data_IF_424473994877
#
_entry.id   IF_424473994877
#
_cell.length_a   1.000
_cell.length_b   1.000
_cell.length_c   1.000
_cell.angle_alpha   90.00
_cell.angle_beta   90.00
_cell.angle_gamma   90.00
#
_symmetry.space_group_name_H-M   'P 1'
#
loop_
_entity.id
_entity.type
_entity.pdbx_description
1 polymer ?
#
# COMPACT_ATOMS: atom_id res chain seq x y z
N UNK A 1 -11.03 17.58 -0.50
CA UNK A 1 -10.53 17.32 1.22
C UNK A 1 -11.97 16.55 1.37
N UNK A 2 -11.85 15.28 1.15
CA UNK A 2 -13.26 14.79 2.03
C UNK A 2 -13.63 13.65 2.61
N UNK A 3 -12.25 12.70 2.72
CA UNK A 3 -12.05 11.31 2.98
C UNK A 3 -11.46 11.51 4.47
N UNK A 4 -11.26 12.56 5.48
CA UNK A 4 -10.90 12.15 6.88
C UNK A 4 -11.85 11.43 7.53
N UNK A 5 -12.93 11.76 7.24
CA UNK A 5 -14.35 11.65 8.51
C UNK A 5 -14.60 10.09 8.94
N UNK A 6 -13.92 8.83 7.65
CA UNK A 6 -15.22 7.81 8.21
C UNK A 6 -14.53 6.88 8.46
N UNK A 7 -13.04 6.80 9.47
CA UNK A 7 -12.88 5.43 9.86
C UNK A 7 -12.71 6.14 11.42
N UNK A 8 -13.24 6.63 11.96
CA UNK A 8 -12.78 7.01 13.59
C UNK A 8 -14.27 5.72 13.77
N UNK A 9 -14.56 4.84 13.04
CA UNK A 9 -15.45 3.26 13.84
C UNK A 9 -14.65 3.77 15.25
N UNK A 10 -16.29 4.15 16.14
CA UNK A 10 -15.49 4.09 17.44
C UNK A 10 -15.49 2.40 17.82
N UNK A 11 -14.22 2.04 18.31
CA UNK A 11 -13.86 1.02 18.88
C UNK A 11 -14.77 0.29 20.06
N UNK A 12 -16.04 1.25 20.36
CA UNK A 12 -16.51 1.05 21.42
C UNK A 12 -17.96 0.54 20.35
N UNK A 13 -18.28 0.59 18.94
CA UNK A 13 -19.11 -0.23 18.62
C UNK A 13 -19.15 -1.86 17.68
N UNK A 14 -17.67 -1.37 18.06
CA UNK A 14 -16.96 -3.59 18.27
C UNK A 14 -16.48 -3.61 19.50
N UNK A 15 -17.30 -4.78 19.88
CA UNK A 15 -16.63 -5.61 20.97
C UNK A 15 -15.04 -5.43 21.16
N UNK A 16 -14.44 -4.85 20.98
CA UNK A 16 -12.90 -5.31 20.68
C UNK A 16 -12.54 -6.11 21.64
N UNK A 17 -11.49 -7.14 21.79
CA UNK A 17 -11.13 -7.83 22.30
C UNK A 17 -9.85 -7.15 23.47
N UNK A 18 -10.40 -7.24 24.05
CA UNK A 18 -9.02 -6.83 25.00
C UNK A 18 -8.12 -7.91 26.21
N UNK A 19 -6.96 -8.19 25.25
CA UNK A 19 -6.06 -9.57 25.97
C UNK A 19 -5.59 -8.80 27.61
N UNK A 20 -5.52 -10.35 27.68
CA UNK A 20 -5.06 -10.28 29.63
C UNK A 20 -3.92 -10.43 29.91
N UNK A 21 -2.95 -10.01 28.95
CA UNK A 21 -1.67 -10.41 28.89
C UNK A 21 -1.02 -9.86 27.61
N UNK A 22 0.26 -8.76 27.29
CA UNK A 22 0.38 -8.49 26.22
C UNK A 22 0.84 -9.92 25.25
N UNK A 23 -0.19 -9.17 24.29
CA UNK A 23 0.54 -10.51 22.82
C UNK A 23 1.72 -9.71 21.78
N UNK A 24 2.23 -10.41 21.56
CA UNK A 24 3.56 -10.09 20.63
C UNK A 24 3.21 -11.15 19.48
N UNK A 25 3.26 -10.39 18.35
CA UNK A 25 3.00 -10.94 16.87
C UNK A 25 3.94 -11.27 15.78
N UNK A 26 4.01 -11.80 14.93
CA UNK A 26 4.73 -11.67 13.89
C UNK A 26 3.47 -11.99 12.41
N UNK A 27 3.76 -11.45 11.47
CA UNK A 27 3.13 -11.18 10.51
C UNK A 27 3.79 -11.32 9.23
N UNK A 28 3.26 -12.47 7.87
CA UNK A 28 4.15 -12.38 6.54
C UNK A 28 3.10 -12.46 5.83
N UNK A 29 2.94 -11.38 4.61
CA UNK A 29 1.62 -11.48 3.75
C UNK A 29 2.31 -11.63 2.61
N UNK A 30 1.85 -12.13 1.43
CA UNK A 30 1.90 -11.82 -0.01
C UNK A 30 0.81 -11.03 -0.33
N UNK A 31 1.34 -9.95 -1.52
CA UNK A 31 0.04 -9.00 -1.82
C UNK A 31 -0.21 -9.04 -2.98
N UNK A 32 -1.22 -9.24 -3.82
CA UNK A 32 -1.37 -8.78 -5.08
C UNK A 32 -2.53 -7.19 -4.71
N UNK A 33 -1.95 -6.03 -6.18
CA UNK A 33 -2.68 -4.75 -6.18
C UNK A 33 -2.71 -4.50 -7.23
N UNK A 34 -3.45 -3.79 -7.42
CA UNK A 34 -4.20 -3.22 -8.78
C UNK A 34 -4.19 -1.38 -8.67
N UNK A 35 -3.05 -1.25 -9.43
CA UNK A 35 -2.99 0.33 -9.67
C UNK A 35 -4.21 1.49 -9.88
N UNK A 36 -4.67 2.07 -9.12
CA UNK A 36 -5.97 2.77 -9.23
C UNK A 36 -5.63 4.60 -10.00
N UNK A 37 -6.40 4.86 -10.58
CA UNK A 37 -6.23 6.10 -11.13
C UNK A 37 -4.97 6.80 -11.21
N UNK A 38 -3.55 6.42 -12.23
CA UNK A 38 -2.24 6.67 -11.96
C UNK A 38 -2.11 7.81 -13.21
N UNK A 39 -2.65 9.00 -12.77
CA UNK A 39 -2.46 10.65 -13.29
C UNK A 39 -0.84 10.89 -13.22
N UNK A 40 -0.31 11.35 -13.95
CA UNK A 40 1.21 11.72 -14.29
C UNK A 40 0.61 13.29 -14.60
N UNK A 41 0.75 14.29 -13.88
CA UNK A 41 0.77 16.03 -14.11
C UNK A 41 1.99 16.39 -14.20
N UNK A 42 2.24 17.13 -15.64
CA UNK A 42 3.41 17.81 -15.87
C UNK A 42 3.60 18.65 -15.02
N UNK A 43 4.29 19.50 -14.03
CA UNK A 43 4.08 20.86 -13.32
C UNK A 43 4.13 22.34 -14.69
N UNK A 44 5.19 22.47 -15.39
CA UNK A 44 5.44 23.34 -16.03
C UNK A 44 4.50 23.67 -16.89
N UNK A 45 3.04 22.69 -17.45
CA UNK A 45 2.48 23.59 -18.26
C UNK A 45 0.92 22.72 -17.96
N UNK A 46 0.88 21.82 -16.67
CA UNK A 46 -0.35 21.31 -16.66
C UNK A 46 -0.92 20.37 -17.12
N UNK A 47 -0.57 19.65 -18.32
CA UNK A 47 -1.04 18.74 -18.70
C UNK A 47 -0.65 17.50 -18.00
N UNK A 48 -1.65 16.33 -18.01
CA UNK A 48 -1.70 15.32 -17.71
C UNK A 48 -1.97 13.90 -18.97
N UNK A 49 -1.00 12.97 -18.08
CA UNK A 49 -1.15 11.42 -18.97
C UNK A 49 -1.42 10.88 -18.18
N UNK A 50 -2.72 9.94 -18.84
CA UNK A 50 -3.17 8.82 -18.08
C UNK A 50 -2.28 7.20 -18.04
N UNK A 51 -1.69 6.60 -17.78
CA UNK A 51 -0.22 6.21 -17.00
C UNK A 51 -1.43 4.67 -17.03
N UNK A 52 -1.12 3.45 -17.89
CA UNK A 52 -2.00 2.16 -17.57
C UNK A 52 -0.51 1.46 -17.04
N UNK A 53 -0.83 0.91 -15.34
CA UNK A 53 0.06 0.23 -14.80
C UNK A 53 -0.62 -1.61 -14.98
N UNK A 54 0.16 -2.68 -15.08
CA UNK A 54 -0.36 -4.17 -14.55
C UNK A 54 -0.52 -4.16 -13.11
N UNK A 55 -1.50 -5.32 -12.82
CA UNK A 55 -1.40 -5.68 -11.87
C UNK A 55 0.26 -6.02 -11.16
N UNK A 56 0.17 -6.09 -9.80
CA UNK A 56 1.59 -6.33 -9.18
C UNK A 56 1.16 -7.14 -8.14
N UNK A 57 2.32 -7.96 -7.94
CA UNK A 57 2.87 -8.78 -6.65
C UNK A 57 3.78 -8.05 -5.52
N UNK A 58 3.80 -8.33 -4.61
CA UNK A 58 4.75 -7.57 -3.52
C UNK A 58 4.46 -8.67 -2.15
N UNK A 59 4.77 -7.91 -0.99
CA UNK A 59 4.83 -8.98 0.50
C UNK A 59 4.74 -7.52 1.63
N UNK A 60 4.69 -8.20 2.53
CA UNK A 60 4.29 -7.58 3.94
C UNK A 60 5.11 -8.09 4.78
N UNK A 61 5.58 -8.20 5.79
CA UNK A 61 6.41 -8.40 6.74
C UNK A 61 5.95 -7.46 7.96
N UNK A 62 5.64 -7.94 9.49
CA UNK A 62 5.12 -7.10 10.78
C UNK A 62 5.45 -7.76 11.75
N UNK A 63 6.02 -6.44 12.43
CA UNK A 63 5.78 -7.43 13.96
C UNK A 63 4.62 -6.50 14.95
N UNK A 64 3.85 -6.83 15.25
CA UNK A 64 2.71 -6.90 16.28
C UNK A 64 2.75 -6.44 17.92
N UNK A 65 2.56 -5.62 18.39
CA UNK A 65 2.24 -5.44 19.71
C UNK A 65 1.16 -4.69 20.35
N UNK A 66 0.07 -6.23 21.32
CA UNK A 66 -0.94 -5.66 21.49
C UNK A 66 -0.77 -5.57 22.84
N UNK A 67 -1.18 -3.92 24.27
CA UNK A 67 -0.72 -3.93 25.13
C UNK A 67 -1.77 -5.14 26.14
N UNK A 68 -1.81 -5.37 26.92
CA UNK A 68 -2.97 -5.90 27.89
C UNK A 68 -3.99 -4.87 28.57
N UNK A 69 -5.12 -5.31 27.95
CA UNK A 69 -6.14 -4.14 28.85
C UNK A 69 -6.51 -3.34 27.30
N UNK A 70 -6.30 -3.30 26.55
CA UNK A 70 -6.21 -2.54 25.28
C UNK A 70 -7.20 -2.98 24.45
N UNK A 71 -7.98 -2.71 23.85
CA UNK A 71 -8.80 -2.44 22.37
C UNK A 71 -7.95 -2.33 21.21
N UNK A 72 -6.65 -1.82 21.21
CA UNK A 72 -5.91 -1.41 19.82
C UNK A 72 -4.26 -2.11 20.04
N UNK A 73 -4.09 -2.81 19.30
CA UNK A 73 -2.54 -3.34 19.18
C UNK A 73 -1.96 -1.75 18.11
N UNK A 74 -0.25 -2.27 18.30
CA UNK A 74 0.45 -1.57 17.01
C UNK A 74 1.08 -2.34 16.28
N UNK A 75 1.20 -2.16 15.25
CA UNK A 75 2.30 -2.98 14.25
C UNK A 75 3.21 -2.26 13.09
N UNK A 76 4.41 -2.25 13.45
CA UNK A 76 5.40 -2.13 12.76
C UNK A 76 5.34 -3.01 11.73
N UNK A 77 5.11 -2.22 10.05
CA UNK A 77 5.04 -3.39 9.06
C UNK A 77 6.04 -2.97 8.04
N UNK A 78 7.04 -3.41 6.97
CA UNK A 78 7.64 -3.05 6.01
C UNK A 78 6.83 -3.94 4.80
N UNK A 79 6.46 -2.78 3.44
CA UNK A 79 5.94 -3.36 2.50
C UNK A 79 6.36 -3.06 1.04
N UNK A 80 6.33 -3.78 0.43
CA UNK A 80 7.11 -3.89 -1.03
C UNK A 80 6.08 -4.20 -2.16
N UNK A 81 6.01 -3.69 -2.63
CA UNK A 81 5.43 -3.63 -4.53
C UNK A 81 5.99 -3.48 -5.23
N UNK A 82 6.19 -3.65 -6.53
CA UNK A 82 6.49 -3.59 -7.46
C UNK A 82 4.86 -3.44 -8.90
N UNK A 83 4.81 -3.16 -9.74
CA UNK A 83 3.87 -2.52 -10.96
C UNK A 83 5.23 -1.91 -12.14
N UNK A 84 4.64 -2.86 -13.04
CA UNK A 84 5.29 -2.43 -14.44
C UNK A 84 3.76 -2.02 -15.29
N UNK A 85 4.85 -0.30 -16.03
CA UNK A 85 3.62 0.30 -16.38
C UNK A 85 3.66 -0.56 -17.87
N UNK A 86 2.62 -0.68 -18.55
CA UNK A 86 2.42 -1.19 -20.03
C UNK A 86 2.01 -0.06 -20.72
N UNK A 87 1.43 0.73 -20.62
CA UNK A 87 0.80 1.97 -22.06
C UNK A 87 0.89 3.83 -20.84
N UNK A 88 1.23 4.20 -21.84
CA UNK A 88 0.34 5.45 -21.44
C UNK A 88 -0.47 6.12 -22.39
N UNK A 89 -1.57 7.16 -22.45
CA UNK A 89 -2.29 7.81 -22.97
C UNK A 89 -2.03 9.27 -23.09
N UNK A 90 -1.47 10.07 -24.20
CA UNK A 90 -1.44 11.33 -24.42
C UNK A 90 -2.62 11.87 -25.12
N UNK A 91 -3.20 12.98 -25.13
CA UNK A 91 -4.43 13.65 -25.68
C UNK A 91 -4.15 13.85 -27.01
N UNK A 92 -3.03 14.22 -27.31
CA UNK A 92 -2.78 14.59 -28.84
C UNK A 92 -2.22 13.48 -29.89
N UNK A 93 -1.58 12.47 -28.79
CA UNK A 93 -1.35 11.42 -29.51
C UNK A 93 -1.51 10.22 -29.65
N UNK A 94 -2.54 9.82 -28.94
CA UNK A 94 -3.16 8.62 -28.64
C UNK A 94 -2.58 7.79 -27.74
N UNK A 95 -3.00 6.22 -27.12
CA UNK A 95 -2.20 5.68 -26.51
C UNK A 95 -0.67 4.83 -27.33
N UNK A 96 0.33 5.39 -26.16
CA UNK A 96 1.69 4.65 -26.68
C UNK A 96 2.07 3.53 -25.89
N UNK A 97 3.28 2.62 -26.27
CA UNK A 97 3.92 1.86 -25.88
C UNK A 97 4.27 2.56 -24.73
N UNK A 98 4.34 2.05 -23.60
CA UNK A 98 5.71 2.39 -22.58
C UNK A 98 6.40 1.24 -21.98
N UNK A 99 7.55 1.68 -21.55
CA UNK A 99 8.25 0.12 -20.76
C UNK A 99 8.75 1.00 -19.53
N UNK A 100 8.26 0.52 -18.50
CA UNK A 100 8.79 1.30 -17.13
C UNK A 100 8.12 -0.02 -15.89
N UNK A 101 9.01 0.58 -15.06
CA UNK A 101 9.05 -0.34 -13.74
C UNK A 101 8.53 0.63 -12.49
N UNK A 102 7.74 0.37 -12.01
CA UNK A 102 7.45 1.74 -10.35
C UNK A 102 7.34 0.30 -9.48
N UNK A 103 8.68 1.04 -8.66
CA UNK A 103 8.84 0.30 -7.06
C UNK A 103 8.06 1.24 -5.50
N UNK A 104 8.07 0.63 -4.90
CA UNK A 104 7.34 1.22 -3.99
C UNK A 104 7.75 0.48 -2.58
N UNK A 105 8.61 0.98 -2.14
CA UNK A 105 8.76 0.12 -0.49
C UNK A 105 8.42 1.34 0.86
N UNK A 106 7.55 1.03 1.99
CA UNK A 106 7.09 1.30 2.74
C UNK A 106 7.10 1.12 4.34
N UNK A 107 8.19 1.68 5.13
CA UNK A 107 7.31 1.63 6.65
C UNK A 107 6.34 2.08 6.98
N UNK A 108 5.17 0.99 7.73
CA UNK A 108 4.26 1.80 8.31
C UNK A 108 4.41 1.32 10.02
N UNK A 109 3.68 2.43 10.71
CA UNK A 109 3.10 2.37 11.93
C UNK A 109 1.56 2.10 11.67
N UNK A 110 1.14 1.05 12.04
CA UNK A 110 -0.07 0.54 12.18
C UNK A 110 -0.88 0.88 13.62
N UNK A 111 -1.89 1.45 13.66
CA UNK A 111 -3.11 0.84 14.50
C UNK A 111 -3.89 -0.02 14.37
N UNK A 112 -4.24 -1.07 15.09
CA UNK A 112 -5.04 -1.88 14.49
C UNK A 112 -5.72 -2.80 15.92
N UNK A 113 -7.30 -3.01 15.42
CA UNK A 113 -7.82 -3.26 16.63
C UNK A 113 -8.48 -5.08 15.49
N UNK A 114 -8.83 -6.12 16.47
CA UNK A 114 -8.82 -6.99 16.84
C UNK A 114 -10.54 -7.54 17.60
N UNK A 115 -11.08 -8.31 17.03
CA UNK A 115 -12.41 -9.18 17.67
C UNK A 115 -12.57 -10.19 17.23
N UNK A 116 -12.83 -11.72 18.13
CA UNK A 116 -13.00 -12.93 18.09
C UNK A 116 -14.66 -12.79 17.88
N UNK A 117 -15.12 -13.55 16.41
CA UNK A 117 -15.72 -13.90 16.09
C UNK A 117 -16.56 -15.26 16.78
N UNK A 118 -15.78 -16.24 17.31
CA UNK A 118 -15.96 -17.84 17.84
C UNK A 118 -15.72 -18.45 16.20
N UNK A 119 -15.50 -19.94 16.53
CA UNK A 119 -15.40 -20.51 15.41
C UNK A 119 -13.71 -20.44 14.79
N UNK A 120 -13.07 -20.11 15.68
CA UNK A 120 -11.46 -19.60 15.66
C UNK A 120 -11.31 -18.65 14.50
N UNK A 121 -12.70 -17.60 14.27
CA UNK A 121 -11.95 -16.18 13.28
C UNK A 121 -12.47 -15.19 13.94
N UNK A 122 -11.06 -14.70 13.90
CA UNK A 122 -11.12 -13.08 14.05
C UNK A 122 -11.09 -11.95 12.89
N UNK A 123 -11.87 -11.01 12.79
CA UNK A 123 -12.06 -10.10 12.41
C UNK A 123 -10.90 -8.88 13.09
N UNK A 124 -10.39 -8.24 11.92
CA UNK A 124 -9.49 -7.23 12.34
C UNK A 124 -9.43 -5.78 11.30
N UNK A 125 -9.15 -4.72 11.67
CA UNK A 125 -9.17 -3.49 10.58
C UNK A 125 -8.08 -2.75 11.54
N UNK A 126 -7.43 -1.75 10.38
CA UNK A 126 -6.42 -0.86 10.89
C UNK A 126 -6.51 0.32 9.88
N UNK A 127 -5.28 0.87 10.78
CA UNK A 127 -5.29 2.22 10.21
C UNK A 127 -3.85 2.50 9.94
N UNK A 128 -2.97 3.25 8.94
CA UNK A 128 -1.58 3.33 9.09
C UNK A 128 -0.81 4.47 8.56
N UNK A 129 0.28 4.91 8.90
CA UNK A 129 0.64 6.17 8.37
C UNK A 129 2.01 5.57 8.56
N UNK A 130 2.51 6.11 7.17
CA UNK A 130 4.31 5.28 6.52
C UNK A 130 5.21 6.37 5.81
N UNK A 131 6.29 6.26 5.51
CA UNK A 131 7.27 6.35 4.89
C UNK A 131 7.69 5.84 3.72
N UNK A 132 7.19 6.35 2.45
CA UNK A 132 7.83 5.46 1.37
C UNK A 132 8.89 5.92 0.68
N UNK A 133 9.54 5.31 0.17
CA UNK A 133 10.45 5.64 -1.05
C UNK A 133 9.72 4.90 -2.49
N UNK A 134 9.25 5.96 -3.17
CA UNK A 134 9.49 5.47 -4.90
C UNK A 134 10.39 5.93 -5.47
N UNK A 135 10.34 4.11 -6.32
CA UNK A 135 11.29 4.23 -7.29
C UNK A 135 10.55 4.02 -8.82
N UNK A 136 10.74 5.14 -10.09
CA UNK A 136 10.30 4.93 -11.37
C UNK A 136 11.86 4.81 -12.07
N UNK A 137 11.57 3.70 -12.91
CA UNK A 137 12.47 3.41 -13.65
C UNK A 137 11.82 3.24 -15.53
N UNK A 138 12.36 4.20 -16.04
CA UNK A 138 11.51 4.61 -17.26
C UNK A 138 12.47 4.48 -18.43
N UNK A 139 12.11 2.65 -19.06
CA UNK A 139 13.24 2.43 -20.25
C UNK A 139 12.96 2.78 -21.31
N UNK A 140 11.85 3.02 -21.61
CA UNK A 140 11.15 3.15 -23.29
C UNK A 140 9.80 4.06 -23.19
N UNK A 141 9.81 5.08 -24.41
CA UNK A 141 8.59 5.66 -24.10
C UNK A 141 8.33 5.65 -26.43
N UNK A 142 7.09 5.43 -26.74
CA UNK A 142 6.90 5.22 -27.79
C UNK A 142 7.46 4.16 -28.56
N UNK A 143 7.65 3.21 -28.16
CA UNK A 143 8.60 2.20 -29.05
C UNK A 143 10.11 1.78 -29.44
N UNK A 144 10.77 3.48 -29.17
CA UNK A 144 11.85 3.77 -29.72
C UNK A 144 12.61 3.66 -28.30
N UNK A 145 13.68 2.07 -28.46
CA UNK A 145 14.39 1.84 -27.16
C UNK A 145 15.37 2.37 -26.97
N UNK A 146 15.97 3.37 -27.74
CA UNK A 146 16.77 4.48 -27.89
C UNK A 146 16.94 5.87 -26.50
N UNK A 147 15.66 5.78 -26.12
CA UNK A 147 15.69 6.60 -25.28
C UNK A 147 15.62 6.53 -23.23
N UNK A 148 16.35 6.05 -23.32
CA UNK A 148 16.69 5.77 -21.76
C UNK A 148 16.57 7.39 -20.98
N UNK A 149 15.57 7.21 -20.87
CA UNK A 149 14.79 8.56 -19.82
C UNK A 149 15.55 8.90 -18.35
N UNK A 150 15.58 7.62 -17.85
CA UNK A 150 16.08 7.76 -16.68
C UNK A 150 15.28 7.50 -15.35
N UNK A 151 16.22 7.35 -14.24
CA UNK A 151 15.77 6.48 -12.80
C UNK A 151 15.39 8.24 -11.82
N UNK A 152 14.21 7.88 -11.65
CA UNK A 152 13.81 8.96 -10.46
C UNK A 152 13.16 7.99 -8.99
N UNK A 153 13.45 8.81 -8.24
CA UNK A 153 13.71 8.39 -6.69
C UNK A 153 12.92 9.08 -5.56
N UNK A 154 12.05 9.49 -5.10
CA UNK A 154 11.32 10.21 -4.19
C UNK A 154 10.77 9.48 -3.02
N UNK A 155 11.20 10.29 -1.78
CA UNK A 155 10.66 9.62 -0.62
C UNK A 155 9.68 10.89 -0.32
N UNK A 156 8.57 10.11 0.18
CA UNK A 156 7.19 10.58 0.92
C UNK A 156 6.41 10.22 1.89
N UNK A 157 4.97 10.59 2.29
CA UNK A 157 4.42 9.92 3.44
C UNK A 157 3.13 9.57 2.56
N UNK A 158 3.19 7.92 3.43
CA UNK A 158 2.07 6.89 3.33
C UNK A 158 0.88 7.22 4.26
N UNK A 159 0.07 6.86 3.35
CA UNK A 159 -0.87 6.01 4.72
C UNK A 159 -2.12 4.82 4.00
N UNK A 160 -2.28 4.05 4.91
CA UNK A 160 -3.01 2.94 4.29
C UNK A 160 -4.09 2.36 5.37
N UNK A 161 -5.09 1.60 4.77
CA UNK A 161 -6.51 1.60 5.75
C UNK A 161 -6.70 -0.15 5.36
N UNK A 162 -6.89 -0.96 6.24
CA UNK A 162 -7.51 -2.04 6.02
C UNK A 162 -8.60 -3.17 6.70
N UNK A 163 -8.94 -3.95 6.52
CA UNK A 163 -10.14 -5.13 7.05
C UNK A 163 -9.38 -6.28 6.82
N UNK A 164 -9.42 -7.50 7.67
CA UNK A 164 -9.20 -8.30 7.00
C UNK A 164 -10.21 -9.53 8.39
N UNK A 165 -9.65 -10.97 8.01
CA UNK A 165 -9.90 -11.84 8.87
C UNK A 165 -9.04 -13.40 9.25
N UNK A 166 -9.01 -13.65 10.44
CA UNK A 166 -7.74 -14.32 10.69
C UNK A 166 -8.74 -15.79 10.81
N UNK A 167 -8.60 -16.84 10.61
CA UNK A 167 -8.41 -18.19 10.80
C UNK A 167 -7.50 -19.01 11.37
N UNK A 168 -7.75 -18.98 12.74
CA UNK A 168 -6.50 -20.18 13.26
C UNK A 168 -6.69 -20.96 12.89
N UNK A 169 -5.42 -21.97 12.68
CA UNK A 169 -5.13 -22.73 12.36
C UNK A 169 -4.31 -23.49 13.75
N UNK A 170 -3.75 -23.09 14.68
CA UNK A 170 -3.30 -23.89 15.61
C UNK A 170 -3.61 -22.70 16.86
N UNK A 171 -3.54 -22.41 17.90
CA UNK A 171 -3.62 -21.55 19.27
C UNK A 171 -2.75 -20.67 19.05
N UNK A 172 -1.36 -20.40 18.10
CA UNK A 172 -0.51 -19.32 17.73
C UNK A 172 -0.47 -18.76 16.68
N UNK A 173 -0.54 -19.54 15.70
CA UNK A 173 -0.65 -19.97 14.39
C UNK A 173 -2.05 -19.43 13.48
N UNK A 174 -2.34 -18.65 12.86
CA UNK A 174 -3.69 -18.39 11.99
C UNK A 174 -3.35 -17.58 10.33
N UNK A 175 -3.96 -18.38 9.97
CA UNK A 175 -4.11 -17.84 8.24
C UNK A 175 -4.69 -16.26 8.34
N UNK A 176 -4.16 -15.54 7.31
CA UNK A 176 -4.89 -14.31 7.13
C UNK A 176 -5.10 -13.40 5.94
N UNK A 177 -6.36 -13.37 5.90
CA UNK A 177 -6.83 -12.90 4.34
C UNK A 177 -6.88 -10.69 4.73
N UNK A 178 -6.35 -10.25 3.76
CA UNK A 178 -6.51 -8.42 4.34
C UNK A 178 -7.13 -7.97 2.60
N UNK A 179 -7.84 -6.92 2.77
CA UNK A 179 -8.14 -6.18 1.60
C UNK A 179 -7.88 -4.89 2.26
N UNK A 180 -7.29 -3.96 1.48
CA UNK A 180 -6.33 -2.60 1.70
C UNK A 180 -6.38 -1.66 1.28
N UNK A 181 -6.25 -0.42 1.34
CA UNK A 181 -6.03 0.51 0.67
C UNK A 181 -4.90 1.42 0.96
N UNK A 182 -4.05 1.41 -0.19
CA UNK A 182 -2.76 2.45 0.02
C UNK A 182 -2.76 3.91 -0.69
N UNK A 183 -2.61 4.90 -0.37
CA UNK A 183 -2.39 5.62 -0.94
C UNK A 183 -0.82 6.49 -0.43
N UNK A 184 0.26 6.94 -0.84
CA UNK A 184 0.96 7.59 -0.66
C UNK A 184 0.81 9.05 -1.56
N UNK A 185 1.59 10.17 -0.48
CA UNK A 185 1.24 11.49 -0.99
C UNK A 185 2.22 12.21 -2.03
N UNK A 186 0.98 13.05 -3.25
CA UNK A 186 2.18 12.85 -4.48
C UNK A 186 3.34 13.28 -4.75
N UNK A 187 4.00 12.09 -4.72
CA UNK A 187 5.52 12.26 -4.88
C UNK A 187 5.98 13.54 -6.15
N UNK A 188 7.14 14.13 -5.92
CA UNK A 188 7.61 15.66 -7.06
C UNK A 188 8.64 15.00 -7.68
N UNK A 189 8.38 14.08 -8.50
CA UNK A 189 9.97 13.56 -9.40
C UNK A 189 10.44 14.55 -9.93
N UNK A 190 11.66 14.77 -10.01
CA UNK A 190 12.57 15.99 -10.63
C UNK A 190 13.77 14.90 -11.44
N UNK A 191 13.97 15.34 -12.69
CA UNK A 191 15.28 14.66 -12.84
C UNK A 191 16.03 16.23 -13.47
N UNK A 192 17.29 16.07 -13.98
CA UNK A 192 17.94 17.12 -14.61
C UNK A 192 17.87 17.51 -16.25
N UNK A 193 16.92 16.29 -16.43
CA UNK A 193 16.76 16.42 -18.19
C UNK A 193 15.44 16.49 -18.85
N UNK A 194 14.39 16.14 -17.45
CA UNK A 194 13.36 16.54 -17.73
C UNK A 194 12.41 17.41 -16.93
N UNK A 195 11.02 17.98 -16.68
CA UNK A 195 10.82 18.45 -16.65
C UNK A 195 9.77 17.97 -14.96
N UNK A 196 9.53 18.57 -14.46
CA UNK A 196 9.07 17.77 -12.62
C UNK A 196 7.66 17.75 -12.85
N UNK A 197 7.32 16.42 -12.20
CA UNK A 197 5.94 15.98 -12.69
C UNK A 197 5.99 15.55 -11.07
N UNK A 198 4.62 15.38 -11.05
CA UNK A 198 4.10 14.83 -9.38
C UNK A 198 2.79 13.38 -10.47
N UNK A 199 3.50 12.45 -9.36
CA UNK A 199 2.01 10.94 -9.83
C UNK A 199 1.24 11.08 -8.29
N UNK A 200 -0.05 10.05 -8.80
CA UNK A 200 -0.95 9.89 -8.01
C UNK A 200 -0.79 8.50 -7.55
N UNK A 201 -0.19 8.34 -6.95
CA UNK A 201 -0.44 6.75 -6.20
C UNK A 201 -1.08 5.78 -5.12
N UNK A 202 -2.19 5.43 -5.98
CA UNK A 202 -3.30 4.75 -4.84
C UNK A 202 -3.49 3.41 -5.49
N UNK A 203 -3.69 2.31 -4.68
CA UNK A 203 -3.87 1.03 -4.92
C UNK A 203 -4.57 0.47 -3.68
N UNK A 204 -5.79 -0.49 -4.56
CA UNK A 204 -6.50 -1.61 -3.60
C UNK A 204 -5.82 -2.29 -3.33
N UNK A 205 -5.75 -3.32 -2.52
CA UNK A 205 -4.95 -4.64 -2.61
C UNK A 205 -5.57 -5.16 -1.60
N UNK A 206 -5.05 -7.18 -2.11
CA UNK A 206 -5.74 -8.40 -1.31
C UNK A 206 -4.33 -9.04 -0.89
N UNK A 207 -4.61 -9.30 0.37
CA UNK A 207 -3.77 -10.12 1.17
C UNK A 207 -3.85 -10.97 0.91
N UNK A 208 -2.99 -12.24 1.47
CA UNK A 208 -2.91 -13.37 2.30
C UNK A 208 -1.27 -14.03 3.32
N UNK A 209 -1.95 -14.23 4.15
CA UNK A 209 -0.55 -15.20 4.87
C UNK A 209 -0.84 -15.51 5.84
N UNK A 210 0.53 -15.24 6.91
CA UNK A 210 0.48 -16.22 7.98
C UNK A 210 0.53 -15.54 9.56
N UNK A 211 0.49 -15.23 10.43
CA UNK A 211 0.13 -14.62 11.97
C UNK A 211 0.95 -16.03 12.68
N UNK A 212 1.75 -15.26 13.74
CA UNK A 212 2.67 -15.89 14.86
C UNK A 212 2.02 -15.02 15.77
N UNK A 213 1.76 -15.61 16.94
CA UNK A 213 1.24 -14.93 18.46
C UNK A 213 2.62 -16.36 19.26
N UNK A 214 3.05 -14.74 20.10
CA UNK A 214 4.07 -15.49 21.16
C UNK A 214 3.96 -14.42 22.43
#
# INVERSE_FOLDING_TARGET
>A
MAFGSLLILSASAFGADRPTEDIWSVRTMGIWSEPYENDLRILTNGDELELGFDDSFGFSAAIGWQPKGFAFGFELEYRSTEHDLVSGNLPELGTIEADATRSVETIFLNAVTRQKLGLDITIFGGVGLGYSSIDFDLRSLGGDTDFDVGRFSEDTIAFQGFVGFEKAITDDLGFVTQLGWFQADEPRLENELTQPFTMDVKSPSLSVGLRYEF
#
